data_IF_990671237835
#
_entry.id   IF_990671237835
#
_cell.length_a   1.000
_cell.length_b   1.000
_cell.length_c   1.000
_cell.angle_alpha   90.00
_cell.angle_beta   90.00
_cell.angle_gamma   90.00
#
_symmetry.space_group_name_H-M   'P 1'
#
loop_
_entity.id
_entity.type
_entity.pdbx_description
1 polymer ?
#
# COMPACT_ATOMS: atom_id res chain seq x y z
N UNK A 1 10.91 -4.91 5.75
CA UNK A 1 10.27 -4.78 4.66
C UNK A 1 9.41 -6.18 4.55
N UNK A 2 9.04 -6.89 5.60
CA UNK A 2 8.30 -8.64 5.42
C UNK A 2 6.69 -7.26 5.68
N UNK A 3 6.78 -6.34 6.69
CA UNK A 3 4.99 -5.67 6.30
C UNK A 3 4.98 -5.51 5.12
N UNK A 4 5.65 -4.83 4.50
CA UNK A 4 5.20 -3.58 3.15
C UNK A 4 5.50 -5.17 2.22
N UNK A 5 5.81 -6.22 1.98
CA UNK A 5 5.54 -7.23 1.48
C UNK A 5 3.67 -7.83 1.79
N UNK A 6 3.58 -8.08 3.34
CA UNK A 6 2.38 -8.51 3.68
C UNK A 6 1.32 -7.50 2.94
N UNK A 7 1.09 -6.32 3.02
CA UNK A 7 0.36 -5.05 2.12
C UNK A 7 0.35 -6.17 0.72
N UNK A 8 1.01 -6.00 -0.23
CA UNK A 8 0.98 -6.87 -1.76
C UNK A 8 0.66 -8.25 -1.75
N UNK A 9 0.69 -8.65 -0.37
CA UNK A 9 -0.17 -10.51 -0.73
C UNK A 9 -1.23 -9.92 -0.41
N UNK A 10 -1.82 -8.94 0.81
CA UNK A 10 -3.51 -8.34 0.65
C UNK A 10 -3.83 -8.17 -0.17
N UNK A 11 -3.57 -6.97 -1.17
CA UNK A 11 -3.53 -6.82 -2.15
C UNK A 11 -4.35 -7.81 -3.54
N UNK A 12 -3.30 -8.45 -3.67
CA UNK A 12 -3.51 -9.69 -4.96
C UNK A 12 -4.87 -10.90 -4.41
N UNK A 13 -4.69 -11.06 -2.97
CA UNK A 13 -6.41 -11.58 -2.26
C UNK A 13 -7.36 -10.76 -1.92
N UNK A 14 -7.41 -9.52 -3.18
CA UNK A 14 -8.74 -8.69 -2.64
C UNK A 14 -9.72 -9.16 -4.01
N UNK A 15 -9.41 -9.90 -5.11
CA UNK A 15 -9.70 -9.70 -6.33
C UNK A 15 -10.32 -8.39 -7.35
N UNK A 16 -9.03 -7.71 -6.93
CA UNK A 16 -9.66 -6.52 -7.38
C UNK A 16 -9.49 -6.32 -9.12
N UNK A 17 -10.10 -5.12 -9.47
CA UNK A 17 -10.10 -5.01 -10.94
C UNK A 17 -8.55 -4.72 -11.29
N UNK A 18 -8.14 -5.45 -12.17
CA UNK A 18 -6.73 -5.30 -12.61
C UNK A 18 -5.93 -3.88 -13.00
N UNK A 19 -6.41 -3.17 -13.65
CA UNK A 19 -5.89 -1.70 -13.58
C UNK A 19 -5.86 -1.18 -12.30
N UNK A 20 -6.59 -1.43 -11.30
CA UNK A 20 -6.69 -0.64 -9.55
C UNK A 20 -5.74 -1.82 -8.79
N UNK A 21 -5.73 -3.34 -9.37
CA UNK A 21 -4.85 -4.00 -8.82
C UNK A 21 -3.14 -3.56 -8.81
N UNK A 22 -2.81 -3.50 -10.54
CA UNK A 22 -1.70 -2.65 -10.66
C UNK A 22 -1.48 -1.28 -10.37
N UNK A 23 -2.18 -0.36 -10.12
CA UNK A 23 -1.96 0.63 -9.78
C UNK A 23 -1.62 0.80 -8.14
N UNK A 24 -2.04 -0.18 -6.93
CA UNK A 24 -1.81 -0.82 -5.74
C UNK A 24 -0.21 -0.87 -5.93
N UNK A 25 -0.26 -2.26 -6.65
CA UNK A 25 1.17 -3.07 -5.92
C UNK A 25 1.85 -2.20 -6.81
N UNK A 26 2.00 -1.10 -7.28
CA UNK A 26 3.11 -0.59 -8.00
C UNK A 26 3.77 0.58 -6.84
N UNK A 27 2.46 0.85 -6.05
CA UNK A 27 3.08 1.84 -4.74
C UNK A 27 3.67 1.07 -4.14
N UNK A 28 3.13 -0.34 -3.69
CA UNK A 28 3.53 -1.36 -2.31
C UNK A 28 5.32 -1.65 -3.21
N UNK A 29 5.62 -2.00 -4.46
CA UNK A 29 6.71 -2.25 -5.04
C UNK A 29 7.92 -1.36 -4.88
N UNK A 30 7.37 0.24 -4.86
CA UNK A 30 7.95 1.06 -5.21
C UNK A 30 8.50 1.08 -3.53
N UNK A 31 7.53 1.37 -2.93
CA UNK A 31 8.23 1.55 -1.33
C UNK A 31 8.67 0.62 -1.01
N UNK A 32 9.12 -0.94 -0.83
CA UNK A 32 9.94 -1.90 -0.52
C UNK A 32 11.24 -1.38 -1.44
N UNK A 33 11.20 -1.13 -2.92
CA UNK A 33 12.35 -0.66 -3.37
C UNK A 33 13.22 0.72 -2.96
N UNK A 34 12.27 1.46 -2.52
CA UNK A 34 13.25 2.70 -1.84
C UNK A 34 13.32 2.15 -0.23
N UNK A 35 13.14 1.15 0.53
CA UNK A 35 13.17 1.21 1.38
C UNK A 35 14.60 0.48 1.58
N UNK A 36 14.52 -0.53 0.64
CA UNK A 36 15.75 -1.62 -0.07
C UNK A 36 17.04 -0.62 0.27
N UNK A 37 17.00 0.36 -0.70
CA UNK A 37 17.79 1.50 -1.23
C UNK A 37 18.21 2.25 0.14
N UNK A 38 17.81 2.62 1.12
CA UNK A 38 17.40 3.15 2.69
C UNK A 38 17.25 4.10 2.32
N UNK A 39 16.24 4.47 1.53
CA UNK A 39 15.19 5.79 1.18
C UNK A 39 14.21 5.52 1.97
N UNK A 40 14.17 6.14 3.19
CA UNK A 40 12.81 6.19 3.86
C UNK A 40 12.07 6.84 3.77
N UNK A 41 12.76 8.12 3.21
CA UNK A 41 11.60 9.39 3.07
C UNK A 41 10.69 8.79 1.75
N UNK A 42 11.03 8.37 0.94
CA UNK A 42 10.63 7.68 -0.46
C UNK A 42 9.71 6.53 -0.35
N UNK A 43 10.21 6.01 0.53
CA UNK A 43 9.36 3.95 0.99
C UNK A 43 7.87 5.14 1.91
N UNK A 44 8.29 5.77 2.77
CA UNK A 44 6.81 6.63 3.55
C UNK A 44 6.16 7.29 2.40
N UNK A 45 6.57 8.42 1.47
CA UNK A 45 5.98 8.86 0.20
C UNK A 45 5.01 7.97 -0.32
N UNK A 46 5.39 6.92 -0.75
CA UNK A 46 4.92 5.63 -1.42
C UNK A 46 3.72 4.90 -0.87
N UNK A 47 4.25 4.54 0.38
CA UNK A 47 2.68 3.88 1.54
C UNK A 47 2.43 5.28 1.59
N UNK A 48 2.43 6.48 2.07
CA UNK A 48 1.41 7.36 2.15
C UNK A 48 0.24 7.64 0.39
N UNK A 49 0.80 7.47 -0.81
CA UNK A 49 0.20 7.60 -2.02
C UNK A 49 -0.75 6.53 -2.15
N UNK A 50 -0.37 4.96 -1.30
CA UNK A 50 -0.86 3.48 -1.29
C UNK A 50 -2.45 4.19 -0.79
N UNK A 51 -2.32 4.78 0.88
CA UNK A 51 -3.13 5.06 1.31
C UNK A 51 -4.34 5.68 0.61
N UNK A 52 -3.64 6.71 0.40
CA UNK A 52 -4.69 8.30 -0.41
C UNK A 52 -5.43 7.43 -1.86
N UNK A 53 -4.65 6.49 -2.43
CA UNK A 53 -5.01 5.87 -3.67
C UNK A 53 -6.71 4.72 -3.39
N UNK A 54 -6.12 4.08 -2.29
CA UNK A 54 -7.16 3.09 -1.65
C UNK A 54 -8.14 4.10 -0.89
N UNK A 55 -8.07 5.13 -0.38
CA UNK A 55 -9.31 6.19 0.05
C UNK A 55 -10.15 6.97 -1.12
N UNK A 56 -9.20 7.24 -2.02
CA UNK A 56 -10.01 7.76 -3.31
C UNK A 56 -10.61 6.66 -4.54
N UNK A 57 -10.16 5.73 -4.10
CA UNK A 57 -11.30 4.25 -4.48
C UNK A 57 -12.27 3.66 -4.04
N UNK A 58 -11.86 4.09 -2.62
CA UNK A 58 -13.60 3.36 -1.42
C UNK A 58 -14.80 3.89 -2.06
N UNK A 59 -15.55 3.12 -1.78
CA UNK A 59 -16.65 2.78 -2.41
C UNK A 59 -17.04 3.10 -3.94
N UNK A 60 -15.81 2.90 -4.75
CA UNK A 60 -15.69 3.05 -6.78
C UNK A 60 -15.41 1.19 -6.48
N UNK A 61 -14.14 1.16 -6.71
CA UNK A 61 -13.37 0.23 -6.96
C UNK A 61 -12.83 -0.57 -5.89
N UNK A 62 -13.06 -0.38 -4.70
CA UNK A 62 -12.66 -0.94 -3.65
C UNK A 62 -14.16 -0.61 -2.97
N UNK A 63 -14.68 -1.95 -2.36
CA UNK A 63 -15.61 -1.64 -1.65
C UNK A 63 -14.91 -1.31 0.19
N UNK A 64 -15.83 -0.21 0.66
CA UNK A 64 -14.96 0.15 2.17
C UNK A 64 -14.19 -0.71 2.60
N UNK A 65 -15.04 -2.02 3.02
CA UNK A 65 -13.84 -2.79 3.88
C UNK A 65 -12.13 -3.18 3.04
N UNK A 66 -12.32 -3.35 1.84
CA UNK A 66 -11.44 -3.59 0.83
C UNK A 66 -10.33 -2.18 1.41
N UNK A 67 -10.96 -1.15 1.18
CA UNK A 67 -10.14 0.38 0.94
C UNK A 67 -9.78 0.35 2.78
N UNK A 68 -10.41 0.13 3.84
CA UNK A 68 -9.86 0.11 5.19
C UNK A 68 -8.68 -0.96 5.42
N UNK A 69 -8.84 -2.45 4.63
CA UNK A 69 -8.10 -3.27 5.52
C UNK A 69 -6.22 -2.81 4.66
N UNK A 70 -6.57 -2.47 3.28
CA UNK A 70 -5.24 -1.61 2.37
C UNK A 70 -4.86 -0.54 3.35
N UNK A 71 -5.88 0.29 3.82
CA UNK A 71 -5.14 1.24 4.52
C UNK A 71 -4.88 1.09 6.18
N UNK A 72 -5.37 0.00 6.57
CA UNK A 72 -4.94 -0.85 8.04
C UNK A 72 -3.09 -0.91 7.43
N UNK A 73 -3.06 -2.04 6.50
CA UNK A 73 -1.93 -2.64 6.29
C UNK A 73 -1.06 -1.79 6.09
N UNK A 74 -0.98 -0.61 5.18
CA UNK A 74 -0.48 0.22 4.85
C UNK A 74 0.19 1.22 6.00
N UNK A 75 -0.41 1.78 7.14
CA UNK A 75 -0.22 2.42 8.01
C UNK A 75 0.58 1.42 9.00
N UNK A 76 -0.16 0.17 9.23
CA UNK A 76 1.08 -0.34 10.27
C UNK A 76 2.46 -0.84 9.01
N UNK A 77 2.67 -0.80 8.08
CA UNK A 77 3.93 -0.78 7.65
C UNK A 77 4.62 0.42 7.59
N UNK A 78 4.22 1.27 7.84
CA UNK A 78 4.71 2.70 7.82
C UNK A 78 5.16 2.99 9.13
N UNK A 79 4.50 2.34 10.36
CA UNK A 79 4.90 2.52 11.34
C UNK A 79 6.06 1.42 11.57
N UNK A 80 6.47 0.20 11.35
CA UNK A 80 7.34 -0.89 11.28
C UNK A 80 8.42 -0.32 10.46
N UNK A 81 8.07 0.74 9.52
CA UNK A 81 9.29 1.35 8.70
C UNK A 81 9.89 2.55 9.37
N UNK A 82 9.29 2.82 10.34
CA UNK A 82 9.63 4.15 11.03
C UNK A 82 9.77 5.30 10.27
N UNK A 83 8.21 5.80 9.74
CA UNK A 83 7.33 6.66 9.14
C UNK A 83 7.29 7.53 10.03
N UNK A 84 7.78 9.08 9.80
CA UNK A 84 6.64 9.79 10.48
C UNK A 84 5.17 9.83 10.77
#
# INVERSE_FOLDING_TARGET
>A
MERIGSVGTLIMGLGLPQGTATSLLAKVAAAQASLASGNLTAACNQLQALINDAEAQSGKKLSVPQADAIIAAARGAMSAAGCP
#
